data_IF_771326442900
#
_entry.id   IF_771326442900
#
_cell.length_a   1.000
_cell.length_b   1.000
_cell.length_c   1.000
_cell.angle_alpha   90.00
_cell.angle_beta   90.00
_cell.angle_gamma   90.00
#
_symmetry.space_group_name_H-M   'P 1'
#
loop_
_entity.id
_entity.type
_entity.pdbx_description
1 polymer ?
#
# COMPACT_ATOMS: atom_id res chain seq x y z
N UNK A 1 12.28 -0.65 -13.76
CA UNK A 1 11.93 -1.42 -12.33
C UNK A 1 11.71 -0.41 -11.33
N UNK A 2 11.41 -1.67 -10.65
CA UNK A 2 10.92 -0.84 -8.83
C UNK A 2 12.27 -0.44 -8.38
N UNK A 3 11.74 0.83 -7.75
CA UNK A 3 13.00 1.58 -7.23
C UNK A 3 13.24 1.27 -5.81
N UNK A 4 14.63 1.17 -5.77
CA UNK A 4 14.77 0.40 -4.67
C UNK A 4 14.08 1.75 -3.17
N UNK A 5 14.42 1.21 -1.93
CA UNK A 5 14.22 2.10 -0.98
C UNK A 5 15.12 1.84 0.38
N UNK A 6 14.53 3.09 1.38
CA UNK A 6 15.45 3.64 2.27
C UNK A 6 15.25 2.06 3.39
N UNK A 7 16.04 2.27 4.09
CA UNK A 7 15.74 0.95 5.55
C UNK A 7 15.08 1.23 6.64
N UNK A 8 14.14 2.48 6.71
CA UNK A 8 13.23 2.97 7.32
C UNK A 8 12.20 2.80 6.52
N UNK A 9 11.90 2.26 5.56
CA UNK A 9 11.11 2.48 4.31
C UNK A 9 9.88 1.99 5.27
N UNK A 10 8.61 2.54 4.59
CA UNK A 10 7.26 2.16 5.00
C UNK A 10 6.39 1.49 4.29
N UNK A 11 5.14 1.14 4.82
CA UNK A 11 4.03 0.48 3.39
C UNK A 11 3.19 1.45 3.86
N UNK A 12 2.96 2.02 2.82
CA UNK A 12 1.46 3.12 2.68
C UNK A 12 0.54 2.23 2.34
N UNK A 13 -0.54 2.37 2.80
CA UNK A 13 -1.73 1.54 3.14
C UNK A 13 -2.93 2.36 2.48
N UNK A 14 -3.59 2.49 1.32
CA UNK A 14 -4.45 2.94 0.78
C UNK A 14 -5.99 2.51 1.08
N UNK A 15 -6.70 3.19 2.15
CA UNK A 15 -8.09 2.81 1.96
C UNK A 15 -8.56 1.99 2.93
N UNK A 16 -7.91 2.14 4.36
CA UNK A 16 -8.34 1.65 5.29
C UNK A 16 -9.80 1.92 5.57
N UNK A 17 -10.66 1.23 6.03
CA UNK A 17 -11.89 0.62 6.46
C UNK A 17 -12.28 0.22 7.73
N UNK A 18 -13.41 -0.12 8.10
CA UNK A 18 -13.90 -0.88 9.51
C UNK A 18 -13.33 -1.92 9.87
N UNK A 19 -12.40 -2.53 8.95
CA UNK A 19 -12.41 -3.88 9.12
C UNK A 19 -10.96 -4.06 9.65
N UNK A 20 -9.98 -3.01 9.38
CA UNK A 20 -8.85 -2.26 10.02
C UNK A 20 -8.90 -0.89 9.84
N UNK A 21 -8.43 -0.80 11.21
CA UNK A 21 -8.56 0.45 11.85
C UNK A 21 -6.79 1.14 12.01
N UNK A 22 -6.57 2.41 11.64
CA UNK A 22 -4.93 2.74 11.91
C UNK A 22 -4.34 2.07 13.80
N UNK A 23 -5.28 2.17 14.57
CA UNK A 23 -5.09 1.86 15.68
C UNK A 23 -4.90 0.47 15.77
N UNK A 24 -4.71 -0.68 15.26
CA UNK A 24 -4.78 -2.04 15.06
C UNK A 24 -3.55 -2.14 14.63
N UNK A 25 -3.02 -1.30 13.40
CA UNK A 25 -2.21 -1.40 12.83
C UNK A 25 -0.31 -1.59 13.45
N UNK A 26 -0.28 -0.83 14.56
CA UNK A 26 0.99 -1.20 15.00
C UNK A 26 0.95 -2.89 15.70
N UNK A 27 -0.24 -3.23 16.34
CA UNK A 27 0.01 -4.60 16.86
C UNK A 27 -0.12 -5.77 15.50
N UNK A 28 -0.38 -5.49 14.21
CA UNK A 28 -0.92 -6.18 13.47
C UNK A 28 0.52 -6.22 12.75
N UNK A 29 1.41 -5.13 12.50
CA UNK A 29 2.96 -5.45 11.98
C UNK A 29 3.76 -6.22 12.78
N UNK A 30 3.44 -5.77 14.41
CA UNK A 30 4.39 -6.77 15.27
C UNK A 30 4.20 -7.90 15.38
N UNK A 31 3.13 -8.14 15.47
CA UNK A 31 2.72 -9.84 15.31
C UNK A 31 3.41 -10.67 14.26
N UNK A 32 3.99 -10.20 13.07
CA UNK A 32 4.23 -10.70 11.78
C UNK A 32 6.09 -10.33 11.81
N UNK A 33 6.73 -9.52 12.86
CA UNK A 33 7.82 -9.44 12.73
C UNK A 33 7.90 -8.23 12.50
N UNK A 34 7.27 -7.16 11.99
CA UNK A 34 7.72 -5.82 11.52
C UNK A 34 7.53 -5.09 12.37
N UNK A 35 8.79 -3.75 11.87
CA UNK A 35 8.10 -2.34 13.08
C UNK A 35 6.68 -2.33 13.57
N UNK A 36 6.95 -1.48 14.81
CA UNK A 36 5.56 -1.49 14.80
C UNK A 36 5.14 0.47 14.12
N UNK A 37 5.71 0.92 13.57
CA UNK A 37 5.49 1.91 12.85
C UNK A 37 5.98 2.04 11.93
N UNK A 38 6.25 0.91 10.87
CA UNK A 38 6.39 0.70 9.25
C UNK A 38 5.15 0.76 8.30
N UNK A 39 4.19 1.99 8.77
CA UNK A 39 3.14 2.16 7.93
C UNK A 39 2.92 3.44 7.68
N UNK A 40 2.25 4.30 6.58
CA UNK A 40 1.11 5.18 6.87
C UNK A 40 -0.07 4.69 5.96
N UNK A 41 -0.85 5.07 6.59
CA UNK A 41 -2.46 4.57 6.26
C UNK A 41 -3.15 5.71 6.13
N UNK A 42 -4.33 5.70 4.97
CA UNK A 42 -5.21 6.70 4.25
C UNK A 42 -6.65 6.00 4.35
N UNK A 43 -7.75 6.60 4.94
CA UNK A 43 -8.86 5.60 5.02
C UNK A 43 -9.32 6.02 3.30
N UNK A 44 -10.34 5.67 2.88
CA UNK A 44 -10.94 5.90 1.87
C UNK A 44 -11.53 7.47 1.87
N UNK A 45 -11.88 8.09 2.82
CA UNK A 45 -12.48 9.79 2.90
C UNK A 45 -10.85 10.73 2.58
N UNK A 46 -9.61 9.92 3.58
CA UNK A 46 -8.70 11.20 3.45
C UNK A 46 -8.23 10.80 1.83
N UNK A 47 -7.83 9.79 1.07
CA UNK A 47 -7.58 9.64 -0.38
C UNK A 47 -8.59 10.69 -1.01
N UNK A 48 -9.96 10.72 -0.68
CA UNK A 48 -10.81 10.91 -1.97
C UNK A 48 -10.92 12.58 -1.45
N UNK A 49 -10.18 12.91 -0.12
CA UNK A 49 -10.28 14.17 -0.13
C UNK A 49 -8.89 15.27 -0.83
N UNK A 50 -8.87 14.83 -1.79
CA UNK A 50 -7.45 15.40 -2.23
C UNK A 50 -6.21 16.07 -1.81
N UNK A 51 -6.05 15.48 -0.27
CA UNK A 51 -5.12 15.63 0.59
C UNK A 51 -3.85 14.96 0.17
N UNK A 52 -4.16 13.44 -0.69
CA UNK A 52 -3.31 13.11 -0.62
C UNK A 52 -2.90 12.99 -2.94
N UNK A 53 -1.48 12.82 -3.25
CA UNK A 53 -1.35 12.73 -4.62
C UNK A 53 -0.44 11.78 -5.04
N UNK A 54 -1.03 10.81 -5.42
CA UNK A 54 -0.50 9.74 -6.31
C UNK A 54 0.81 9.82 -6.86
N UNK A 55 1.01 10.88 -7.47
CA UNK A 55 2.17 11.34 -8.60
C UNK A 55 3.38 11.46 -7.99
N UNK A 56 3.63 11.80 -6.17
CA UNK A 56 4.54 11.75 -5.50
C UNK A 56 5.19 10.48 -5.12
N UNK A 57 4.35 9.42 -5.62
CA UNK A 57 4.80 7.66 -5.56
C UNK A 57 5.73 7.61 -6.54
N UNK A 58 5.77 8.09 -7.49
CA UNK A 58 6.67 7.97 -8.79
C UNK A 58 7.49 8.23 -8.33
N UNK A 59 9.05 6.91 -8.56
CA UNK A 59 9.98 6.97 -8.02
C UNK A 59 10.53 7.20 -6.49
N UNK A 60 9.38 7.01 -5.89
CA UNK A 60 9.61 6.90 -4.66
C UNK A 60 10.49 6.03 -3.86
N UNK A 61 11.21 6.15 -3.12
CA UNK A 61 12.48 5.27 -1.90
C UNK A 61 11.97 5.28 -0.69
N UNK A 62 11.10 6.27 -0.25
CA UNK A 62 10.45 6.16 1.19
C UNK A 62 9.58 5.15 1.43
N UNK A 63 8.63 4.40 0.73
CA UNK A 63 8.05 3.56 0.36
C UNK A 63 8.69 2.04 0.09
N UNK A 64 8.59 1.15 0.84
CA UNK A 64 8.73 -0.42 -0.43
C UNK A 64 7.90 -1.02 -0.99
N UNK A 65 6.45 -0.55 -0.17
CA UNK A 65 4.73 -1.48 -0.76
C UNK A 65 4.01 -0.28 -0.82
N UNK A 66 3.04 -0.26 -1.72
CA UNK A 66 1.83 0.32 -1.44
C UNK A 66 0.93 -0.96 -1.33
N UNK A 67 -0.38 -1.20 -0.63
CA UNK A 67 -1.61 -1.97 -0.03
C UNK A 67 -2.44 -0.83 -0.42
N UNK A 68 -3.50 -1.19 -1.51
CA UNK A 68 -4.44 -0.64 -2.52
C UNK A 68 -5.60 -1.53 -1.75
N UNK A 69 -6.44 -0.84 -1.14
CA UNK A 69 -7.89 -1.82 -0.60
C UNK A 69 -8.72 -1.01 -1.29
N UNK A 70 -10.12 -0.93 -0.96
CA UNK A 70 -11.23 -0.06 -1.67
C UNK A 70 -10.75 1.38 -1.33
N UNK A 71 -10.87 2.20 -2.83
CA UNK A 71 -10.15 3.37 -2.85
C UNK A 71 -11.18 4.45 -3.98
N UNK A 72 -11.47 5.19 -4.05
CA UNK A 72 -12.09 6.00 -4.48
C UNK A 72 -11.72 6.08 -6.31
N UNK A 73 -12.81 6.06 -7.35
CA UNK A 73 -12.25 6.27 -8.63
C UNK A 73 -11.11 7.05 -8.87
N UNK A 74 -11.57 8.33 -8.40
CA UNK A 74 -11.22 9.78 -8.44
C UNK A 74 -10.11 10.25 -7.78
N UNK A 75 -9.41 10.43 -7.77
CA UNK A 75 -7.88 11.16 -7.19
C UNK A 75 -7.29 12.23 -7.68
N UNK A 76 -6.63 13.78 -7.02
CA UNK A 76 -6.12 14.54 -7.69
C UNK A 76 -4.80 13.56 -8.30
N UNK A 77 -4.47 13.95 -9.60
CA UNK A 77 -3.01 13.98 -10.10
C UNK A 77 -3.42 12.42 -10.76
N UNK A 78 -3.95 12.12 -11.00
CA UNK A 78 -4.86 10.65 -12.10
C UNK A 78 -4.71 11.12 -13.47
N UNK A 79 -4.93 12.28 -13.76
CA UNK A 79 -5.59 12.89 -15.37
C UNK A 79 -6.67 12.21 -15.78
N UNK A 80 -6.79 11.37 -16.98
CA UNK A 80 -7.30 10.99 -17.77
C UNK A 80 -7.53 9.53 -17.21
N UNK A 81 -6.96 8.96 -16.08
CA UNK A 81 -7.18 7.50 -15.98
C UNK A 81 -8.80 6.98 -15.18
N UNK A 82 -9.35 6.31 -15.54
CA UNK A 82 -10.53 6.12 -14.82
C UNK A 82 -10.80 6.01 -13.44
N UNK A 83 -9.72 5.60 -12.61
CA UNK A 83 -9.42 5.03 -10.98
C UNK A 83 -7.82 5.40 -10.59
N UNK A 84 -8.07 5.37 -9.33
CA UNK A 84 -6.76 5.71 -8.82
C UNK A 84 -5.99 4.26 -9.20
N UNK A 85 -6.39 3.20 -8.82
CA UNK A 85 -5.81 1.76 -9.12
C UNK A 85 -5.56 1.36 -10.61
N UNK A 86 -6.52 2.08 -11.20
CA UNK A 86 -5.86 1.93 -12.98
C UNK A 86 -4.29 3.21 -13.17
N UNK A 87 -4.22 4.15 -12.60
CA UNK A 87 -3.64 4.99 -12.36
C UNK A 87 -1.92 4.35 -12.12
N UNK A 88 -2.10 3.88 -10.55
CA UNK A 88 -1.00 3.03 -10.21
C UNK A 88 -0.88 2.16 -10.68
N UNK A 89 -1.65 0.96 -11.69
CA UNK A 89 -1.08 -0.57 -12.07
C UNK A 89 -0.10 0.45 -13.71
N UNK A 90 -0.84 1.60 -14.53
CA UNK A 90 -0.13 1.99 -15.41
C UNK A 90 1.45 2.41 -14.99
N UNK A 91 1.58 2.82 -13.58
CA UNK A 91 2.92 3.54 -13.36
C UNK A 91 3.55 2.19 -12.67
N UNK A 92 3.37 1.01 -12.59
CA UNK A 92 3.98 0.13 -11.42
C UNK A 92 5.31 -0.44 -11.77
N UNK A 93 5.88 0.00 -12.61
CA UNK A 93 7.50 -0.14 -13.28
C UNK A 93 8.05 0.65 -12.51
N UNK A 94 7.73 2.31 -11.92
CA UNK A 94 8.24 3.30 -11.28
C UNK A 94 7.84 2.96 -10.24
N UNK A 95 6.99 2.56 -9.39
CA UNK A 95 6.41 2.44 -8.10
C UNK A 95 6.91 1.10 -6.97
N UNK A 96 7.10 1.99 -5.99
CA UNK A 96 7.23 0.85 -4.71
C UNK A 96 6.31 -0.51 -5.16
N UNK A 97 6.46 -1.69 -4.75
CA UNK A 97 5.73 -3.29 -4.98
C UNK A 97 3.98 -2.80 -4.60
N UNK A 98 3.40 -2.79 -5.76
CA UNK A 98 2.61 -3.19 -5.38
C UNK A 98 1.40 -3.98 -5.02
N UNK A 99 0.50 -4.10 -4.05
CA UNK A 99 -0.13 -5.28 -3.69
C UNK A 99 -2.27 -4.78 -3.80
N UNK A 100 -2.81 -5.21 -4.57
CA UNK A 100 -4.16 -4.76 -4.33
C UNK A 100 -4.86 -5.98 -3.43
N UNK A 101 -5.96 -5.78 -3.08
CA UNK A 101 -6.83 -6.11 -2.38
C UNK A 101 -7.80 -6.65 -2.94
N UNK A 102 -8.44 -7.65 -3.67
CA UNK A 102 -9.32 -7.81 -4.92
C UNK A 102 -10.25 -9.27 -4.14
N UNK A 103 -11.35 -8.51 -4.80
CA UNK A 103 -12.23 -9.94 -5.29
C UNK A 103 -11.63 -10.88 -6.31
N UNK A 104 -12.67 -11.96 -6.18
CA UNK A 104 -12.02 -12.82 -7.50
C UNK A 104 -12.50 -12.66 -9.18
N UNK A 105 -13.22 -11.30 -9.09
CA UNK A 105 -13.78 -10.52 -10.11
C UNK A 105 -12.64 -9.59 -10.43
N UNK A 106 -11.65 -9.35 -9.69
CA UNK A 106 -10.89 -8.29 -9.57
C UNK A 106 -11.36 -7.19 -8.90
N UNK A 107 -12.13 -6.92 -8.32
CA UNK A 107 -12.75 -5.40 -8.01
C UNK A 107 -12.08 -5.54 -6.32
N UNK A 108 -11.70 -4.12 -6.34
CA UNK A 108 -11.11 -3.53 -4.80
C UNK A 108 -12.06 -4.17 -3.81
N UNK A 109 -11.37 -4.71 -2.48
CA UNK A 109 -12.49 -4.58 -1.31
C UNK A 109 -11.34 -4.44 -0.34
N UNK A 110 -12.23 -4.48 0.88
CA UNK A 110 -12.16 -3.89 1.96
C UNK A 110 -10.89 -4.94 2.45
N UNK A 111 -9.25 -4.40 3.23
CA UNK A 111 -8.70 -5.82 3.91
C UNK A 111 -9.67 -6.05 5.47
N UNK A 112 -9.08 -7.49 5.42
CA UNK A 112 -9.24 -8.08 6.78
C UNK A 112 -7.61 -8.48 7.72
N UNK A 113 -8.06 -8.05 8.94
CA UNK A 113 -6.39 -8.49 9.58
C UNK A 113 -5.92 -9.32 8.68
N UNK A 114 -6.80 -10.62 8.67
CA UNK A 114 -5.56 -11.68 8.43
C UNK A 114 -5.38 -11.23 6.66
N UNK A 115 -5.96 -10.93 6.24
CA UNK A 115 -5.69 -10.70 4.33
C UNK A 115 -4.21 -9.39 4.52
N UNK A 116 -4.44 -8.81 5.61
CA UNK A 116 -3.16 -7.70 5.68
C UNK A 116 -2.10 -8.50 6.33
N UNK A 117 -1.95 -9.60 6.87
CA UNK A 117 -0.88 -9.97 7.83
C UNK A 117 0.29 -10.91 6.76
N UNK A 118 -1.01 -11.56 5.59
CA UNK A 118 -0.72 -12.69 4.81
C UNK A 118 0.12 -11.19 3.49
N UNK A 119 -0.33 -10.50 3.16
CA UNK A 119 0.46 -9.52 2.64
C UNK A 119 1.71 -9.02 3.04
N UNK A 120 1.44 -8.88 4.69
CA UNK A 120 2.90 -7.82 5.04
C UNK A 120 3.81 -9.32 5.43
N UNK A 121 3.53 -10.48 5.10
CA UNK A 121 4.74 -11.81 5.17
C UNK A 121 5.16 -12.01 3.02
N UNK A 122 4.39 -11.06 2.42
CA UNK A 122 4.62 -11.24 1.08
C UNK A 122 5.46 -9.72 0.53
N UNK A 123 5.29 -9.31 1.59
CA UNK A 123 6.06 -7.69 1.28
C UNK A 123 7.28 -7.30 0.58
N UNK A 124 7.78 -6.62 0.15
CA UNK A 124 9.20 -6.44 0.09
C UNK A 124 9.88 -6.09 1.39
N UNK A 125 9.14 -4.85 2.21
CA UNK A 125 10.12 -4.69 4.08
C UNK A 125 10.19 -6.27 4.54
N UNK A 126 8.76 -6.89 4.17
CA UNK A 126 9.05 -7.85 5.38
C UNK A 126 10.65 -8.96 4.18
N UNK A 127 10.64 -9.42 3.32
CA UNK A 127 11.70 -9.37 2.88
C UNK A 127 12.96 -8.74 2.81
N UNK A 128 12.96 -7.66 2.96
CA UNK A 128 14.72 -7.02 3.39
C UNK A 128 14.67 -7.15 5.07
N UNK A 129 13.32 -7.11 5.54
CA UNK A 129 14.02 -7.43 7.10
C UNK A 129 14.25 -9.14 7.46
N UNK A 130 13.96 -9.46 6.80
CA UNK A 130 14.42 -11.16 6.94
C UNK A 130 15.32 -11.63 6.40
N UNK A 131 16.17 -10.89 5.31
CA UNK A 131 17.47 -10.96 4.24
C UNK A 131 17.42 -11.43 3.81
N UNK A 132 15.77 -11.26 2.56
CA UNK A 132 15.59 -12.62 1.80
C UNK A 132 16.06 -11.50 0.45
N UNK A 133 16.34 -12.73 -0.93
CA UNK A 133 16.89 -11.66 -1.79
C UNK A 133 15.32 -11.20 -2.66
N UNK A 134 15.63 -9.88 -3.35
CA UNK A 134 14.01 -9.59 -3.67
C UNK A 134 14.04 -9.84 -5.28
N UNK A 135 14.76 -10.48 -5.54
CA UNK A 135 15.48 -10.72 -6.96
C UNK A 135 15.41 -9.86 -7.76
#
# INVERSE_FOLDING_TARGET
GRPSFVNDAKILILGLSSGVKRKDLPGIFNSVGLPRDAFEALTYDEVHSGKFDPRQLIGSIRYSDIFVSTTPHKAKGIGDFSSLAEYLESNKADLPKLTFFENEDGTLKAMSKTELKIALTQSDLYAAKKGIDLG
#
